data_IF_810207048253
#
_entry.id   IF_810207048253
#
_cell.length_a   1.000
_cell.length_b   1.000
_cell.length_c   1.000
_cell.angle_alpha   90.00
_cell.angle_beta   90.00
_cell.angle_gamma   90.00
#
_symmetry.space_group_name_H-M   'P 1'
#
loop_
_entity.id
_entity.type
_entity.pdbx_description
1 polymer ?
#
# COMPACT_ATOMS: atom_id res chain seq x y z
N UNK A 1 23.58 42.96 68.53
CA UNK A 1 24.28 41.87 68.01
C UNK A 1 23.42 40.25 68.29
N UNK A 2 22.72 40.28 67.08
CA UNK A 2 22.73 38.74 65.97
C UNK A 2 22.94 37.33 67.33
N UNK A 3 22.18 36.10 66.42
CA UNK A 3 21.71 35.95 65.44
C UNK A 3 20.24 34.89 65.78
N UNK A 4 19.30 35.17 65.24
CA UNK A 4 18.26 33.93 65.16
C UNK A 4 18.94 32.85 64.25
N UNK A 5 18.78 31.60 64.42
CA UNK A 5 18.73 30.55 63.60
C UNK A 5 17.46 29.86 63.04
N UNK A 6 17.19 30.04 61.93
CA UNK A 6 15.77 29.45 61.43
C UNK A 6 15.78 28.44 60.69
N UNK A 7 15.78 27.55 60.55
CA UNK A 7 15.97 25.89 59.78
C UNK A 7 14.72 25.99 58.90
N UNK A 8 15.25 26.06 57.73
CA UNK A 8 14.28 25.85 56.31
C UNK A 8 14.08 24.39 56.15
N UNK A 9 13.60 23.29 56.62
CA UNK A 9 13.73 22.11 55.95
C UNK A 9 13.11 21.93 54.41
N UNK A 10 13.48 21.98 53.63
CA UNK A 10 13.04 21.68 52.01
C UNK A 10 12.23 20.30 52.22
N UNK A 11 10.87 20.52 51.55
CA UNK A 11 10.52 18.76 51.89
C UNK A 11 10.16 18.98 49.98
N UNK A 12 10.98 17.75 49.86
CA UNK A 12 11.23 17.26 48.23
C UNK A 12 9.98 16.53 48.19
N UNK A 13 9.15 16.82 47.12
CA UNK A 13 7.80 16.14 46.76
C UNK A 13 8.65 15.12 45.77
N UNK A 14 8.69 14.37 45.71
CA UNK A 14 8.62 13.26 44.61
C UNK A 14 7.75 12.78 44.15
N UNK A 15 7.50 13.66 42.96
CA UNK A 15 6.30 13.26 41.81
C UNK A 15 6.79 12.12 41.36
N UNK A 16 6.38 10.79 41.73
CA UNK A 16 6.14 9.61 40.98
C UNK A 16 5.56 9.64 39.99
N UNK A 17 6.17 10.16 38.77
CA UNK A 17 5.23 9.70 37.40
C UNK A 17 4.55 8.27 37.29
N UNK A 18 3.52 8.02 38.08
CA UNK A 18 2.62 7.16 37.64
C UNK A 18 2.55 7.11 36.20
N UNK A 19 3.45 6.18 35.40
CA UNK A 19 3.31 6.03 33.93
C UNK A 19 2.48 4.75 33.31
N UNK A 20 0.90 5.84 33.48
CA UNK A 20 -0.07 4.77 33.26
C UNK A 20 0.15 4.20 31.51
N UNK A 21 0.08 2.86 31.81
CA UNK A 21 0.53 2.09 30.91
C UNK A 21 -0.90 1.94 29.85
N UNK A 22 -0.76 3.07 28.77
CA UNK A 22 -1.74 3.78 27.53
C UNK A 22 -2.15 1.89 26.95
N UNK A 23 -3.09 1.52 27.44
CA UNK A 23 -4.32 0.42 26.97
C UNK A 23 -4.58 0.73 25.66
N UNK A 24 -4.58 -0.03 24.40
CA UNK A 24 -4.92 0.07 23.51
C UNK A 24 -5.84 -0.97 22.78
N UNK A 25 -6.81 -0.95 22.03
CA UNK A 25 -7.78 -1.82 21.88
C UNK A 25 -8.21 -1.72 20.55
N UNK A 26 -8.73 -2.98 19.84
CA UNK A 26 -9.51 -3.30 18.34
C UNK A 26 -10.77 -3.66 19.41
N UNK A 27 -12.02 -2.55 18.60
CA UNK A 27 -13.37 -2.95 18.50
C UNK A 27 -14.23 -2.46 16.95
N UNK A 28 -15.05 -3.74 16.93
CA UNK A 28 -15.38 -3.31 15.71
C UNK A 28 -16.99 -4.24 15.70
N UNK A 29 -17.71 -3.44 14.98
CA UNK A 29 -18.80 -3.91 14.60
C UNK A 29 -19.36 -4.34 13.19
N UNK A 30 -19.79 -5.58 12.90
CA UNK A 30 -19.76 -6.02 11.63
C UNK A 30 -21.27 -6.94 11.39
N UNK A 31 -21.97 -5.92 10.35
CA UNK A 31 -23.40 -5.96 10.21
C UNK A 31 -23.56 -7.77 9.25
N UNK A 32 -24.16 -8.06 9.61
CA UNK A 32 -24.05 -9.67 8.29
C UNK A 32 -23.10 -11.03 8.49
N UNK A 33 -22.66 -10.77 9.77
CA UNK A 33 -21.45 -11.51 10.26
C UNK A 33 -22.01 -12.89 10.46
N UNK A 34 -21.61 -13.83 9.31
CA UNK A 34 -21.75 -15.27 10.21
C UNK A 34 -21.26 -15.79 11.13
N UNK A 35 -21.88 -16.83 11.59
CA UNK A 35 -21.19 -17.64 12.83
C UNK A 35 -19.84 -18.43 12.94
N UNK A 36 -19.31 -17.41 12.64
CA UNK A 36 -17.32 -18.20 12.25
C UNK A 36 -16.52 -17.25 12.99
N UNK A 37 -15.71 -17.68 13.14
CA UNK A 37 -14.20 -16.95 14.30
C UNK A 37 -13.93 -16.26 12.92
N UNK A 38 -13.40 -15.09 13.68
CA UNK A 38 -13.30 -14.02 13.33
C UNK A 38 -11.41 -13.98 13.24
N UNK A 39 -10.55 -14.41 12.31
CA UNK A 39 -8.57 -14.19 12.95
C UNK A 39 -8.24 -12.75 12.71
N UNK A 40 -7.64 -12.26 13.80
CA UNK A 40 -6.78 -11.13 13.27
C UNK A 40 -5.30 -11.78 13.23
N UNK A 41 -4.44 -10.76 13.07
CA UNK A 41 -2.68 -11.09 12.66
C UNK A 41 -2.50 -9.68 11.40
N UNK A 42 -0.80 -10.18 12.09
CA UNK A 42 0.01 -8.89 11.41
C UNK A 42 0.28 -9.31 9.72
N UNK A 43 0.34 -8.22 8.82
CA UNK A 43 0.56 -8.29 7.66
C UNK A 43 2.06 -8.03 7.41
N UNK A 44 2.98 -8.71 6.63
CA UNK A 44 4.48 -8.14 6.26
C UNK A 44 4.37 -8.74 5.00
N UNK A 45 4.90 -7.72 3.48
CA UNK A 45 4.15 -8.22 2.38
C UNK A 45 2.71 -8.91 2.12
N UNK A 46 2.82 -9.78 1.38
CA UNK A 46 1.69 -11.20 1.29
C UNK A 46 1.73 -12.12 2.28
N UNK A 47 3.03 -12.16 3.29
CA UNK A 47 2.77 -12.78 4.61
C UNK A 47 1.55 -12.12 5.22
N UNK A 48 0.89 -13.09 5.84
CA UNK A 48 -0.42 -13.16 7.04
C UNK A 48 0.27 -13.73 7.97
N UNK A 49 0.78 -13.14 9.55
CA UNK A 49 0.69 -14.30 10.41
C UNK A 49 -0.22 -14.17 11.75
N UNK A 50 -1.32 -15.45 11.52
CA UNK A 50 -2.18 -15.15 12.48
C UNK A 50 -1.79 -14.41 14.01
N UNK A 51 -2.30 -13.69 14.71
CA UNK A 51 -1.92 -13.46 16.30
C UNK A 51 -3.22 -13.91 16.95
N UNK A 52 -4.62 -13.56 16.63
CA UNK A 52 -5.76 -14.41 17.57
C UNK A 52 -6.77 -14.72 17.21
N UNK A 53 -7.22 -15.56 17.53
CA UNK A 53 -9.57 -15.48 16.73
C UNK A 53 -9.97 -15.42 17.82
N UNK A 54 -10.88 -14.66 17.19
CA UNK A 54 -11.90 -13.93 17.64
C UNK A 54 -13.33 -14.25 17.82
N UNK A 55 -13.89 -14.47 18.84
CA UNK A 55 -15.46 -15.12 18.34
C UNK A 55 -16.51 -13.91 18.74
N UNK A 56 -17.13 -13.47 17.33
CA UNK A 56 -17.74 -12.64 17.56
C UNK A 56 -18.84 -12.80 18.41
N UNK A 57 -19.63 -11.76 19.22
CA UNK A 57 -20.69 -11.65 20.21
C UNK A 57 -21.51 -10.52 19.81
N UNK A 58 -22.98 -11.16 20.27
CA UNK A 58 -24.22 -10.78 19.46
C UNK A 58 -24.01 -8.96 20.08
N UNK A 59 -24.32 -7.89 19.22
CA UNK A 59 -24.32 -6.71 19.24
C UNK A 59 -25.62 -5.98 19.55
N UNK A 60 -25.82 -5.62 20.62
CA UNK A 60 -27.50 -5.29 21.09
C UNK A 60 -28.53 -6.15 20.74
N UNK A 61 -30.13 -6.17 20.24
CA UNK A 61 -30.31 -6.89 20.24
C UNK A 61 -30.95 -7.05 18.81
N UNK A 62 -30.01 -6.78 17.93
CA UNK A 62 -30.29 -6.81 16.31
C UNK A 62 -28.94 -8.65 16.12
N UNK A 63 -30.15 -9.65 15.61
CA UNK A 63 -28.77 -10.58 15.64
C UNK A 63 -28.54 -10.82 14.50
N UNK A 64 -27.70 -9.75 13.43
CA UNK A 64 -27.32 -9.62 12.63
C UNK A 64 -25.96 -8.88 12.68
N UNK A 65 -26.17 -8.27 13.49
CA UNK A 65 -25.25 -7.28 14.37
C UNK A 65 -24.04 -7.57 15.00
N UNK A 66 -22.61 -8.12 15.08
CA UNK A 66 -21.79 -8.78 15.52
C UNK A 66 -20.69 -7.50 16.40
N UNK A 67 -20.23 -8.07 17.65
CA UNK A 67 -19.22 -7.14 17.72
C UNK A 67 -17.42 -8.25 18.27
N UNK A 68 -16.59 -7.61 17.89
CA UNK A 68 -15.28 -7.78 18.14
C UNK A 68 -14.90 -7.20 19.11
N UNK A 69 -13.79 -7.72 19.51
CA UNK A 69 -13.30 -7.15 20.65
C UNK A 69 -11.69 -7.42 21.11
N UNK A 70 -10.58 -6.62 20.97
CA UNK A 70 -9.29 -7.09 20.93
C UNK A 70 -8.50 -6.28 21.82
N UNK A 71 -7.23 -6.66 22.75
CA UNK A 71 -6.88 -5.43 23.31
C UNK A 71 -5.39 -5.94 23.10
N UNK A 72 -4.35 -5.11 22.46
CA UNK A 72 -3.49 -5.45 21.79
C UNK A 72 -2.47 -5.41 23.29
N UNK A 73 -1.48 -6.33 22.83
CA UNK A 73 -0.20 -6.39 24.02
C UNK A 73 0.77 -5.12 23.84
N UNK A 74 1.42 -4.90 24.91
CA UNK A 74 2.34 -3.59 24.81
C UNK A 74 3.41 -3.43 23.77
N UNK A 75 3.71 -4.84 23.53
CA UNK A 75 4.37 -5.16 21.91
C UNK A 75 4.23 -5.30 21.15
N UNK A 76 3.01 -5.01 20.80
CA UNK A 76 2.10 -5.37 19.41
C UNK A 76 3.07 -4.20 18.44
N UNK A 77 3.43 -4.83 17.18
CA UNK A 77 4.41 -4.27 16.34
C UNK A 77 3.31 -3.69 15.53
N UNK A 78 3.37 -2.38 15.10
CA UNK A 78 3.00 -1.18 14.51
C UNK A 78 3.63 -0.92 13.25
N UNK A 79 2.33 -1.32 12.47
CA UNK A 79 2.11 -1.60 11.28
C UNK A 79 0.97 -1.76 10.49
N UNK A 80 0.90 -2.62 9.03
CA UNK A 80 -0.87 -3.28 8.93
C UNK A 80 -1.20 -4.56 9.96
N UNK A 81 -2.15 -4.17 9.95
CA UNK A 81 -2.79 -5.83 10.44
C UNK A 81 -4.10 -6.07 10.00
N UNK A 82 -4.51 -7.32 9.38
CA UNK A 82 -5.44 -8.06 8.54
C UNK A 82 -6.52 -8.42 9.51
N UNK A 83 -7.80 -8.41 9.46
CA UNK A 83 -9.30 -8.71 9.92
C UNK A 83 -9.60 -9.56 8.72
N UNK A 84 -9.90 -11.20 9.09
CA UNK A 84 -10.32 -12.13 8.52
C UNK A 84 -11.42 -12.62 8.80
N UNK A 85 -12.48 -12.05 8.55
CA UNK A 85 -14.36 -12.43 8.42
C UNK A 85 -14.74 -13.57 8.49
N UNK A 86 -13.96 -14.50 7.68
CA UNK A 86 -14.42 -15.83 6.95
C UNK A 86 -14.82 -15.94 5.93
N UNK A 87 -15.58 -17.26 5.98
CA UNK A 87 -16.47 -17.02 4.22
C UNK A 87 -18.26 -17.33 4.91
N UNK A 88 -18.88 -17.40 4.15
CA UNK A 88 -20.35 -18.17 4.48
C UNK A 88 -20.47 -19.29 3.42
N UNK A 89 -21.06 -20.32 4.17
CA UNK A 89 -21.34 -21.97 3.57
C UNK A 89 -21.42 -21.78 1.88
N UNK A 90 -21.73 -20.85 1.46
CA UNK A 90 -21.70 -20.93 0.02
C UNK A 90 -20.43 -20.56 -0.70
N UNK A 91 -20.12 -19.70 -0.08
CA UNK A 91 -18.80 -19.13 -0.50
C UNK A 91 -17.40 -20.62 -0.59
N UNK A 92 -17.18 -20.92 0.83
CA UNK A 92 -16.86 -21.92 1.09
C UNK A 92 -17.48 -22.90 -0.15
N UNK A 93 -18.51 -23.74 -0.66
CA UNK A 93 -18.22 -24.43 -1.50
C UNK A 93 -17.91 -24.08 -2.98
N UNK A 94 -18.06 -22.47 -3.12
CA UNK A 94 -17.66 -22.33 -4.33
C UNK A 94 -15.94 -21.60 -4.61
N UNK A 95 -14.91 -22.25 -3.28
CA UNK A 95 -13.42 -21.69 -2.91
C UNK A 95 -13.75 -20.28 -3.38
N UNK A 96 -14.33 -19.65 -2.88
CA UNK A 96 -14.51 -17.97 -2.93
C UNK A 96 -13.30 -17.53 -1.80
N UNK A 97 -12.59 -16.61 -1.77
CA UNK A 97 -11.17 -16.22 -0.68
C UNK A 97 -12.41 -15.64 0.50
N UNK A 98 -12.26 -15.52 2.42
CA UNK A 98 -12.29 -14.86 2.97
C UNK A 98 -12.53 -13.64 2.76
N UNK A 99 -14.02 -13.00 3.52
CA UNK A 99 -13.82 -11.79 3.44
C UNK A 99 -12.71 -11.07 4.60
N UNK A 100 -12.57 -9.92 4.17
CA UNK A 100 -10.79 -9.74 4.96
C UNK A 100 -10.74 -8.07 5.08
N UNK A 101 -10.18 -7.45 5.98
CA UNK A 101 -10.14 -5.71 5.70
C UNK A 101 -8.87 -5.54 6.33
N UNK A 102 -7.76 -5.16 6.14
CA UNK A 102 -6.96 -4.39 6.62
C UNK A 102 -6.63 -3.18 7.01
N UNK A 103 -6.26 -2.88 8.13
CA UNK A 103 -5.98 -1.43 8.95
C UNK A 103 -4.51 -1.22 9.24
N UNK A 104 -4.15 -0.15 9.61
CA UNK A 104 -3.07 0.00 10.67
C UNK A 104 -2.94 0.29 12.23
N UNK A 105 -2.17 -0.38 13.10
CA UNK A 105 -2.10 0.05 13.93
C UNK A 105 -1.24 0.55 14.36
N UNK A 106 -0.81 1.82 15.26
CA UNK A 106 0.14 2.51 15.48
C UNK A 106 0.04 3.40 17.00
N UNK A 107 -0.13 2.31 18.24
CA UNK A 107 -0.15 2.43 19.51
C UNK A 107 -1.82 3.72 19.22
N UNK A 108 -2.78 3.36 18.85
CA UNK A 108 -3.90 3.84 19.01
C UNK A 108 -5.52 3.03 19.13
N UNK A 109 -6.01 3.37 19.73
CA UNK A 109 -7.35 2.75 19.92
C UNK A 109 -8.16 2.48 18.51
N UNK A 110 -8.18 1.47 17.75
CA UNK A 110 -9.05 1.64 16.55
C UNK A 110 -10.37 0.86 16.55
N UNK A 111 -11.71 1.73 16.17
CA UNK A 111 -13.12 1.68 16.76
C UNK A 111 -13.59 1.97 14.58
N UNK A 112 -14.62 0.71 14.53
CA UNK A 112 -15.23 1.24 13.19
C UNK A 112 -15.99 0.04 13.20
N UNK A 113 -17.32 0.47 12.36
CA UNK A 113 -18.40 -0.23 11.82
C UNK A 113 -18.15 -0.88 10.48
N UNK A 114 -18.71 -1.99 9.92
CA UNK A 114 -18.51 -2.33 8.68
C UNK A 114 -19.61 -3.46 8.16
N UNK A 115 -19.65 -4.03 7.05
CA UNK A 115 -20.37 -4.74 6.72
C UNK A 115 -19.52 -5.88 6.12
N UNK A 116 -20.21 -7.32 6.52
CA UNK A 116 -19.45 -8.17 6.26
C UNK A 116 -19.28 -8.99 4.66
N UNK A 117 -20.54 -8.73 3.93
CA UNK A 117 -20.48 -8.39 2.57
C UNK A 117 -19.14 -7.44 1.58
N UNK A 118 -19.33 -6.59 2.22
CA UNK A 118 -18.37 -5.20 1.60
C UNK A 118 -17.64 -4.56 2.53
N UNK A 119 -16.76 -5.18 3.46
CA UNK A 119 -15.67 -4.82 4.59
C UNK A 119 -14.96 -3.28 4.47
N UNK A 120 -14.62 -3.12 3.24
CA UNK A 120 -13.71 -1.95 2.98
C UNK A 120 -14.95 -0.84 2.27
N UNK A 121 -15.86 -0.43 1.62
CA UNK A 121 -16.86 0.11 1.06
C UNK A 121 -17.69 0.13 1.76
N UNK A 122 -18.35 -0.39 2.98
CA UNK A 122 -19.37 -0.23 3.81
C UNK A 122 -18.56 0.63 5.78
N UNK A 123 -17.04 0.55 5.57
CA UNK A 123 -16.27 1.04 6.42
C UNK A 123 -16.61 2.68 6.74
N UNK A 124 -16.79 2.39 8.52
CA UNK A 124 -17.17 3.65 9.30
C UNK A 124 -16.19 3.86 10.48
N UNK A 125 -15.19 4.49 10.25
CA UNK A 125 -14.47 4.92 11.25
C UNK A 125 -14.42 5.64 12.47
N UNK A 126 -15.36 5.00 13.45
CA UNK A 126 -15.39 5.95 14.95
C UNK A 126 -14.25 6.61 15.55
N UNK A 127 -12.63 5.90 15.94
CA UNK A 127 -11.96 5.83 16.65
C UNK A 127 -10.76 5.46 15.74
N UNK A 128 -10.11 6.49 15.16
CA UNK A 128 -8.23 5.99 14.82
C UNK A 128 -8.24 7.17 13.89
N UNK A 129 -7.29 7.46 14.07
CA UNK A 129 -7.27 8.85 13.35
C UNK A 129 -5.63 8.49 11.72
N UNK A 130 -4.82 7.58 12.20
CA UNK A 130 -4.38 6.90 11.29
C UNK A 130 -4.97 6.15 10.04
N UNK A 131 -6.02 5.25 10.83
CA UNK A 131 -7.26 4.53 9.52
C UNK A 131 -8.30 5.70 8.94
N UNK A 132 -8.42 6.69 9.64
CA UNK A 132 -9.29 7.67 8.75
C UNK A 132 -8.55 8.13 7.72
N UNK A 133 -7.33 8.79 7.65
CA UNK A 133 -6.06 9.07 6.73
C UNK A 133 -6.54 8.02 5.71
N UNK A 134 -5.86 6.76 5.99
CA UNK A 134 -5.86 5.64 5.29
C UNK A 134 -7.20 5.65 4.31
N UNK A 135 -8.08 5.38 4.57
CA UNK A 135 -8.91 4.75 3.99
C UNK A 135 -10.04 5.89 3.20
N UNK A 136 -9.54 7.03 3.47
CA UNK A 136 -10.17 8.73 3.25
C UNK A 136 -9.26 8.29 2.18
N UNK A 137 -7.89 8.52 1.97
CA UNK A 137 -7.21 8.31 0.75
C UNK A 137 -7.45 7.33 0.08
N UNK A 138 -7.24 6.07 0.10
CA UNK A 138 -7.62 5.11 -0.72
C UNK A 138 -8.95 5.52 -1.57
N UNK A 139 -10.01 5.62 -0.89
CA UNK A 139 -11.40 6.35 -1.95
C UNK A 139 -11.10 7.09 -2.88
N UNK A 140 -10.30 8.02 -2.59
CA UNK A 140 -9.95 9.44 -3.55
C UNK A 140 -8.74 8.76 -4.54
N UNK A 141 -8.18 8.15 -3.70
CA UNK A 141 -6.56 7.54 -5.09
C UNK A 141 -7.94 6.57 -5.96
N UNK A 142 -8.46 5.58 -5.49
CA UNK A 142 -8.85 4.81 -6.46
C UNK A 142 -9.83 5.55 -7.54
N UNK A 143 -10.72 6.60 -7.20
CA UNK A 143 -11.51 7.29 -8.27
C UNK A 143 -10.26 8.48 -9.19
N UNK A 144 -9.13 9.00 -8.50
CA UNK A 144 -8.49 9.35 -9.51
C UNK A 144 -7.23 8.29 -10.29
N UNK A 145 -6.86 7.65 -9.38
CA UNK A 145 -6.79 6.18 -10.96
C UNK A 145 -7.71 5.95 -11.96
N UNK A 146 -8.62 5.56 -11.86
CA UNK A 146 -9.72 5.06 -13.03
C UNK A 146 -9.93 6.29 -13.58
N UNK A 147 -9.99 7.37 -13.71
CA UNK A 147 -10.16 8.57 -14.20
C UNK A 147 -8.66 8.31 -15.17
N UNK A 148 -7.22 8.32 -14.37
CA UNK A 148 -6.33 8.29 -15.20
C UNK A 148 -6.18 7.56 -16.37
N UNK A 149 -6.50 6.38 -15.86
CA UNK A 149 -6.43 4.85 -17.10
C UNK A 149 -7.39 5.33 -17.83
N UNK A 150 -8.43 5.67 -17.82
CA UNK A 150 -10.13 6.03 -19.03
C UNK A 150 -8.87 6.97 -19.49
N UNK A 151 -8.39 8.17 -19.69
CA UNK A 151 -7.84 9.01 -20.63
C UNK A 151 -6.56 8.90 -21.00
N UNK A 152 -5.78 8.31 -20.59
CA UNK A 152 -4.55 7.34 -20.96
C UNK A 152 -4.86 6.46 -21.96
N UNK A 153 -6.30 5.89 -22.18
CA UNK A 153 -6.54 4.66 -23.32
C UNK A 153 -6.76 6.17 -24.58
N UNK A 154 -7.78 6.92 -23.96
CA UNK A 154 -8.15 8.03 -25.19
C UNK A 154 -6.85 8.45 -25.86
N UNK A 155 -5.69 9.19 -24.99
CA UNK A 155 -4.29 9.33 -24.88
C UNK A 155 -3.59 8.81 -26.28
N UNK A 156 -3.53 7.42 -25.97
CA UNK A 156 -3.01 6.42 -26.80
C UNK A 156 -3.52 5.61 -27.65
N UNK A 157 -4.87 5.61 -28.17
CA UNK A 157 -5.57 5.71 -29.09
C UNK A 157 -5.64 6.76 -30.12
N UNK A 158 -5.72 7.93 -29.56
CA UNK A 158 -5.29 9.43 -31.01
C UNK A 158 -3.66 9.21 -31.11
N UNK A 159 -2.47 9.29 -30.31
CA UNK A 159 -1.17 8.50 -30.47
C UNK A 159 -1.23 7.82 -31.93
N UNK A 160 -2.04 6.84 -31.81
CA UNK A 160 -1.88 5.67 -32.84
C UNK A 160 -2.27 6.41 -33.68
N UNK A 161 -3.47 6.84 -33.85
CA UNK A 161 -4.32 6.87 -35.26
C UNK A 161 -3.41 8.31 -36.09
N UNK A 162 -2.84 9.35 -35.17
CA UNK A 162 -1.92 10.68 -35.95
C UNK A 162 -0.58 9.86 -35.90
N UNK A 163 -0.25 8.58 -35.44
CA UNK A 163 0.93 8.18 -36.36
C UNK A 163 0.63 7.36 -38.01
N UNK A 164 -0.30 6.82 -37.90
CA UNK A 164 -1.13 6.31 -38.83
C UNK A 164 -1.39 7.01 -40.50
N UNK A 165 -2.20 8.36 -39.89
CA UNK A 165 -1.79 9.36 -40.87
C UNK A 165 -0.31 10.01 -41.40
N UNK A 166 0.34 10.35 -40.38
CA UNK A 166 1.74 10.73 -40.63
C UNK A 166 2.56 9.54 -41.74
N UNK A 167 2.49 8.03 -41.37
CA UNK A 167 2.78 7.53 -41.97
C UNK A 167 2.53 7.31 -43.48
N UNK A 168 1.28 8.03 -43.66
CA UNK A 168 0.22 7.69 -44.74
C UNK A 168 0.60 8.93 -45.57
N UNK A 169 1.41 10.33 -45.28
CA UNK A 169 1.99 11.61 -45.56
C UNK A 169 0.64 12.42 -45.87
N UNK A 170 0.06 12.17 -45.10
CA UNK A 170 -1.15 12.90 -44.95
C UNK A 170 -1.40 14.11 -43.36
N UNK A 171 -1.82 15.39 -43.62
CA UNK A 171 -1.51 16.55 -42.49
C UNK A 171 -2.59 15.92 -41.34
N UNK A 172 -2.10 15.48 -40.42
CA UNK A 172 -3.20 15.11 -38.99
C UNK A 172 -3.46 16.74 -38.44
N UNK A 173 -3.55 17.71 -38.87
CA UNK A 173 -4.11 18.80 -38.85
C UNK A 173 -5.55 18.97 -37.74
N UNK A 174 -6.21 18.40 -37.44
CA UNK A 174 -7.49 18.31 -36.45
C UNK A 174 -6.84 16.94 -35.56
N UNK A 175 -6.73 16.31 -35.91
CA UNK A 175 -6.08 14.63 -35.05
C UNK A 175 -5.46 15.21 -33.91
N UNK A 176 -4.14 16.01 -34.47
CA UNK A 176 -2.95 16.49 -33.24
C UNK A 176 -3.61 17.55 -32.41
N UNK A 177 -4.63 18.41 -32.51
CA UNK A 177 -5.30 19.30 -31.79
C UNK A 177 -5.88 18.77 -31.08
N UNK A 178 -6.98 17.33 -31.23
CA UNK A 178 -7.37 16.67 -30.62
C UNK A 178 -6.45 15.54 -29.69
N UNK A 179 -5.81 14.90 -29.67
CA UNK A 179 -4.47 14.67 -29.17
C UNK A 179 -3.79 15.24 -28.25
N UNK A 180 -3.47 16.47 -28.61
CA UNK A 180 -2.98 17.85 -27.69
C UNK A 180 -4.19 18.00 -26.27
N UNK A 181 -5.13 18.22 -27.06
CA UNK A 181 -6.49 18.59 -25.92
C UNK A 181 -6.11 17.41 -24.93
N UNK A 182 -6.63 15.61 -25.02
CA UNK A 182 -6.26 15.12 -24.45
C UNK A 182 -5.30 14.87 -23.57
N UNK A 183 -3.82 15.46 -24.61
CA UNK A 183 -2.65 15.12 -23.25
C UNK A 183 -2.52 16.15 -22.31
N UNK A 184 -3.46 17.38 -22.82
CA UNK A 184 -3.32 18.09 -21.53
C UNK A 184 -4.30 17.82 -20.10
N UNK A 185 -5.45 17.37 -20.53
CA UNK A 185 -6.03 16.78 -19.70
C UNK A 185 -5.60 15.86 -18.95
N UNK A 186 -4.89 14.80 -20.01
CA UNK A 186 -4.40 13.39 -18.63
C UNK A 186 -3.02 14.03 -17.72
N UNK A 187 -2.13 15.17 -18.38
CA UNK A 187 -1.02 15.68 -17.69
C UNK A 187 -1.76 16.07 -16.66
N UNK A 188 -2.86 17.05 -16.75
CA UNK A 188 -3.72 17.86 -15.70
C UNK A 188 -3.96 16.67 -14.53
N UNK A 189 -4.91 15.67 -14.89
CA UNK A 189 -5.11 14.98 -13.85
C UNK A 189 -4.05 14.35 -13.24
N UNK A 190 -2.70 13.48 -13.84
CA UNK A 190 -2.12 13.59 -12.84
C UNK A 190 -1.30 14.27 -12.16
N UNK A 191 -1.28 15.73 -12.26
CA UNK A 191 -0.78 16.72 -11.66
C UNK A 191 -2.07 17.04 -10.41
N UNK A 192 -2.90 16.61 -10.35
CA UNK A 192 -3.58 17.12 -9.55
C UNK A 192 -3.84 15.45 -8.85
N UNK A 193 -3.37 14.44 -8.92
CA UNK A 193 -3.28 13.16 -8.17
C UNK A 193 -1.99 13.22 -7.33
N UNK A 194 -1.60 13.57 -7.98
CA UNK A 194 -0.03 13.66 -7.29
C UNK A 194 0.58 15.15 -6.18
N UNK A 195 -0.12 15.89 -6.87
CA UNK A 195 -0.50 17.07 -5.57
C UNK A 195 -1.72 16.11 -4.24
N UNK A 196 -2.49 15.88 -4.46
CA UNK A 196 -3.42 15.51 -3.65
C UNK A 196 -2.36 13.81 -2.80
N UNK A 197 -1.78 13.01 -3.24
CA UNK A 197 -1.03 12.07 -2.47
C UNK A 197 -0.19 12.97 -1.42
N UNK A 198 0.75 13.71 -2.42
CA UNK A 198 2.19 14.62 -1.35
C UNK A 198 0.97 15.62 -0.03
N UNK A 199 0.37 16.33 -0.71
CA UNK A 199 -0.19 17.24 0.37
C UNK A 199 -0.83 16.28 1.59
N UNK A 200 -1.54 15.06 1.26
CA UNK A 200 -1.95 14.02 2.15
C UNK A 200 -0.47 13.44 2.95
N UNK A 201 0.62 13.03 2.65
CA UNK A 201 1.86 13.00 3.20
C UNK A 201 2.36 14.30 4.01
N UNK A 202 2.23 15.32 3.58
CA UNK A 202 2.25 16.61 4.57
C UNK A 202 1.74 17.03 5.52
N UNK A 203 0.39 16.94 5.23
CA UNK A 203 -0.46 17.14 6.03
C UNK A 203 0.01 16.21 7.49
N UNK A 204 -0.17 14.81 7.32
CA UNK A 204 -0.07 13.43 8.15
C UNK A 204 1.30 13.29 8.10
N UNK A 205 2.81 13.82 8.25
CA UNK A 205 3.63 13.62 8.51
C UNK A 205 4.36 12.83 9.62
N UNK A 206 3.59 12.92 10.45
CA UNK A 206 3.75 12.40 11.59
C UNK A 206 2.92 10.80 12.06
N UNK A 207 2.45 10.49 11.06
CA UNK A 207 1.69 9.63 11.17
C UNK A 207 2.48 7.99 10.48
N UNK A 208 1.97 6.76 10.49
CA UNK A 208 2.59 5.27 9.83
C UNK A 208 2.58 5.70 8.69
N UNK A 209 1.31 5.96 8.07
CA UNK A 209 0.48 5.79 7.37
C UNK A 209 0.91 6.86 5.88
N UNK A 210 1.31 7.82 6.43
CA UNK A 210 2.03 8.54 5.50
C UNK A 210 2.95 8.21 4.55
N UNK A 211 3.68 7.07 5.28
CA UNK A 211 5.46 6.60 5.15
C UNK A 211 4.28 5.51 3.74
N UNK A 212 3.24 4.84 3.75
CA UNK A 212 2.41 3.92 3.59
C UNK A 212 2.00 5.13 1.69
N UNK A 213 0.91 5.93 1.87
CA UNK A 213 0.62 6.58 0.90
C UNK A 213 1.58 7.48 0.27
N UNK A 214 3.24 7.98 0.30
CA UNK A 214 4.50 7.74 -0.02
C UNK A 214 4.24 7.12 -1.18
N UNK A 215 4.44 5.63 -0.57
CA UNK A 215 4.26 4.59 -1.80
C UNK A 215 3.60 4.98 -3.15
N UNK A 216 2.28 5.18 -3.10
CA UNK A 216 1.76 5.72 -4.08
C UNK A 216 1.87 7.19 -5.03
N UNK A 217 2.83 7.31 -4.94
CA UNK A 217 3.20 8.70 -5.80
C UNK A 217 4.27 7.46 -6.72
N UNK A 218 3.73 8.31 -8.34
CA UNK A 218 4.04 7.78 -9.37
C UNK A 218 5.00 9.45 -9.85
N UNK A 219 6.04 8.77 -11.01
CA UNK A 219 6.78 9.74 -12.14
C UNK A 219 5.98 10.06 -12.91
N UNK A 220 5.91 11.25 -13.43
CA UNK A 220 5.22 12.27 -14.15
C UNK A 220 5.03 11.63 -15.87
N UNK A 221 3.78 10.98 -16.21
CA UNK A 221 3.80 10.12 -17.54
C UNK A 221 3.58 11.18 -18.36
N UNK A 222 4.57 11.93 -19.13
CA UNK A 222 4.43 13.22 -19.73
C UNK A 222 3.34 12.56 -21.25
N UNK A 223 2.08 12.76 -21.32
CA UNK A 223 1.18 12.80 -22.50
C UNK A 223 1.29 12.79 -23.90
N UNK A 224 2.64 13.82 -23.94
CA UNK A 224 2.99 14.17 -25.41
C UNK A 224 3.78 13.04 -26.02
N UNK A 225 4.35 12.33 -25.07
CA UNK A 225 5.25 11.30 -25.24
C UNK A 225 4.54 10.15 -26.54
N UNK A 226 5.11 9.48 -26.78
CA UNK A 226 4.43 8.06 -27.14
C UNK A 226 4.31 7.20 -26.66
N UNK A 227 3.71 6.39 -26.35
CA UNK A 227 3.21 5.22 -25.13
C UNK A 227 4.48 4.67 -25.10
N UNK A 228 5.61 4.20 -25.55
CA UNK A 228 6.65 3.35 -25.37
C UNK A 228 7.47 4.34 -25.08
N UNK A 229 7.72 5.55 -25.20
CA UNK A 229 8.80 6.21 -24.24
C UNK A 229 8.26 6.91 -22.99
N UNK A 230 7.00 7.16 -23.22
CA UNK A 230 6.54 7.20 -21.65
C UNK A 230 6.28 5.63 -20.77
N UNK A 231 6.17 4.48 -21.52
CA UNK A 231 6.53 3.67 -20.41
C UNK A 231 8.08 3.62 -19.69
N UNK A 232 8.70 4.11 -20.93
CA UNK A 232 9.83 3.53 -20.56
C UNK A 232 10.90 5.09 -19.38
N UNK A 233 10.22 5.77 -19.86
CA UNK A 233 10.02 7.04 -18.71
C UNK A 233 9.77 6.56 -17.44
N UNK A 234 8.54 6.09 -17.29
CA UNK A 234 8.13 5.60 -15.92
C UNK A 234 8.53 4.81 -15.49
N UNK A 235 8.85 3.19 -16.23
CA UNK A 235 10.01 2.07 -15.75
C UNK A 235 11.43 2.76 -14.96
N UNK A 236 11.94 3.66 -15.36
CA UNK A 236 13.53 4.31 -14.97
C UNK A 236 13.14 4.98 -13.98
N UNK A 237 11.40 5.78 -13.71
CA UNK A 237 11.89 6.88 -12.76
C UNK A 237 11.10 6.37 -11.61
N UNK A 238 10.43 4.95 -11.83
CA UNK A 238 9.10 4.40 -10.86
C UNK A 238 9.25 4.29 -9.40
N UNK A 239 10.79 3.97 -8.94
CA UNK A 239 10.64 3.60 -7.48
C UNK A 239 11.74 5.14 -6.43
N UNK A 240 11.58 6.34 -7.59
CA UNK A 240 12.14 7.59 -7.52
C UNK A 240 11.93 8.07 -5.96
N UNK A 241 10.62 7.68 -5.43
CA UNK A 241 10.16 8.16 -4.10
C UNK A 241 9.65 7.11 -3.24
N UNK A 242 10.84 6.05 -3.17
CA UNK A 242 10.59 4.84 -2.37
C UNK A 242 12.29 5.03 -1.87
N UNK A 243 12.07 5.02 -0.42
CA UNK A 243 13.12 4.91 0.38
C UNK A 243 13.52 3.57 1.11
N UNK A 244 14.22 2.97 0.05
CA UNK A 244 14.47 1.74 0.41
C UNK A 244 15.19 1.05 2.11
N UNK A 245 15.69 2.32 2.29
CA UNK A 245 16.26 2.05 3.96
C UNK A 245 14.95 2.30 5.34
N UNK A 246 14.47 2.33 5.05
CA UNK A 246 13.13 2.42 5.92
C UNK A 246 12.25 1.66 6.20
N UNK A 247 12.56 0.39 7.07
CA UNK A 247 12.29 -0.74 7.92
C UNK A 247 10.67 -0.38 8.30
N UNK A 248 9.92 0.47 7.74
CA UNK A 248 8.25 0.58 8.42
C UNK A 248 7.56 -0.08 7.11
N UNK A 249 8.19 -0.21 5.90
CA UNK A 249 7.47 0.00 4.90
C UNK A 249 7.82 -1.57 4.45
N UNK A 250 8.25 -2.85 5.25
CA UNK A 250 8.10 -4.04 5.27
C UNK A 250 7.28 -4.63 6.29
N UNK A 251 6.43 -3.70 6.84
CA UNK A 251 4.83 -4.09 7.74
C UNK A 251 4.32 -3.86 7.21
N UNK A 252 3.72 -3.72 5.66
CA UNK A 252 2.54 -3.66 5.32
C UNK A 252 2.55 -4.46 3.43
N UNK A 253 1.33 -4.95 3.15
CA UNK A 253 1.60 -5.14 1.59
C UNK A 253 2.00 -4.16 0.51
N UNK A 254 1.99 -2.77 1.05
CA UNK A 254 1.92 -1.31 -0.09
C UNK A 254 3.45 -1.88 -0.98
N UNK A 255 4.51 -2.30 -0.12
CA UNK A 255 5.72 -2.09 -0.74
C UNK A 255 6.03 -3.33 -1.53
N UNK A 256 4.79 -4.63 -1.44
CA UNK A 256 4.92 -5.86 -2.03
C UNK A 256 4.34 -5.47 -3.70
N UNK A 257 2.97 -4.41 -3.63
CA UNK A 257 2.28 -4.30 -4.40
C UNK A 257 2.30 -3.43 -5.00
N UNK A 258 3.08 -2.36 -4.68
CA UNK A 258 4.50 -1.21 -5.47
C UNK A 258 5.57 -2.22 -6.42
N UNK A 259 6.13 -3.39 -5.94
CA UNK A 259 6.94 -3.89 -6.38
C UNK A 259 6.34 -4.91 -7.49
N UNK A 260 5.09 -5.72 -6.95
CA UNK A 260 4.36 -6.30 -8.61
C UNK A 260 4.06 -5.63 -9.51
N UNK A 261 3.25 -4.04 -9.31
CA UNK A 261 3.02 -3.20 -10.42
C UNK A 261 4.35 -2.75 -11.15
N UNK A 262 5.21 -2.47 -10.45
CA UNK A 262 6.42 -2.27 -11.43
C UNK A 262 6.73 -3.82 -11.89
N UNK A 263 6.47 -5.29 -11.78
CA UNK A 263 7.01 -5.93 -12.68
C UNK A 263 6.03 -5.95 -13.60
N UNK A 264 4.57 -6.71 -13.39
CA UNK A 264 3.91 -5.98 -14.32
C UNK A 264 3.79 -4.75 -15.44
N UNK A 265 4.20 -3.76 -15.42
CA UNK A 265 4.60 -2.91 -16.38
C UNK A 265 5.44 -3.45 -17.25
N UNK A 266 6.65 -4.31 -16.75
CA UNK A 266 7.61 -5.10 -18.07
C UNK A 266 6.92 -5.79 -18.82
N UNK A 267 6.14 -6.22 -18.54
CA UNK A 267 5.11 -7.80 -18.94
C UNK A 267 4.35 -7.33 -20.19
N UNK A 268 3.97 -7.78 -21.53
CA UNK A 268 3.48 -7.33 -22.61
C UNK A 268 2.32 -8.13 -23.00
N UNK A 269 1.62 -8.00 -23.83
CA UNK A 269 0.77 -8.67 -24.45
C UNK A 269 1.38 -9.33 -25.60
N UNK A 270 1.36 -10.49 -25.62
CA UNK A 270 1.79 -11.46 -26.67
C UNK A 270 2.80 -12.55 -26.29
N UNK A 271 3.72 -11.74 -25.11
CA UNK A 271 5.20 -11.90 -24.97
C UNK A 271 4.84 -13.56 -24.56
N UNK A 272 5.80 -14.50 -25.14
CA UNK A 272 6.17 -16.03 -25.33
C UNK A 272 6.85 -15.76 -23.32
N UNK A 273 6.81 -17.05 -22.75
CA UNK A 273 7.60 -17.43 -21.76
C UNK A 273 8.92 -16.74 -21.55
N UNK A 274 9.71 -17.31 -22.64
CA UNK A 274 11.18 -16.83 -22.73
C UNK A 274 11.20 -15.34 -22.65
N UNK A 275 10.20 -14.62 -23.65
CA UNK A 275 10.53 -12.77 -23.50
C UNK A 275 10.11 -12.55 -22.42
N UNK A 276 9.07 -13.17 -21.48
CA UNK A 276 8.79 -12.79 -20.09
C UNK A 276 9.61 -12.81 -19.25
N UNK A 277 10.59 -13.93 -19.54
CA UNK A 277 11.28 -14.26 -18.32
C UNK A 277 12.75 -12.94 -19.04
N UNK A 278 12.71 -12.61 -19.89
CA UNK A 278 13.83 -11.35 -19.75
C UNK A 278 13.68 -10.04 -19.52
N UNK A 279 12.11 -9.97 -19.59
CA UNK A 279 11.54 -8.93 -19.02
C UNK A 279 11.39 -8.58 -17.60
N UNK A 280 11.01 -9.31 -17.14
CA UNK A 280 11.01 -9.60 -15.61
C UNK A 280 12.64 -9.53 -14.82
N UNK A 281 13.80 -10.53 -15.49
CA UNK A 281 14.83 -10.38 -14.99
C UNK A 281 15.28 -8.71 -15.35
N UNK A 282 15.13 -7.87 -16.69
CA UNK A 282 15.05 -6.92 -16.50
C UNK A 282 14.50 -5.88 -14.67
N UNK A 283 13.13 -5.92 -15.11
CA UNK A 283 12.49 -5.31 -13.97
C UNK A 283 13.26 -5.60 -12.76
N UNK A 284 13.93 -6.84 -12.52
CA UNK A 284 14.35 -7.54 -11.25
C UNK A 284 15.94 -6.34 -11.14
N UNK A 285 16.79 -6.49 -12.04
CA UNK A 285 17.73 -5.64 -11.91
C UNK A 285 17.41 -4.26 -11.45
N UNK A 286 15.97 -3.37 -12.50
CA UNK A 286 15.79 -2.22 -11.69
C UNK A 286 15.40 -2.13 -9.90
N UNK A 287 14.88 -3.11 -9.96
CA UNK A 287 14.49 -3.32 -8.71
C UNK A 287 15.64 -3.34 -7.35
N UNK A 288 16.32 -3.96 -7.99
CA UNK A 288 17.70 -4.50 -7.19
C UNK A 288 18.71 -3.12 -7.16
N UNK A 289 18.96 -2.58 -8.21
CA UNK A 289 19.79 -1.42 -8.24
C UNK A 289 18.96 0.23 -7.54
N UNK A 290 17.99 -0.45 -6.81
CA UNK A 290 17.57 0.88 -6.04
C UNK A 290 17.66 0.15 -4.19
N UNK A 291 17.40 -1.25 -3.87
CA UNK A 291 17.08 -1.85 -3.18
C UNK A 291 18.98 -1.88 -2.28
N UNK A 292 20.23 -2.35 -3.15
CA UNK A 292 20.99 -2.32 -2.81
C UNK A 292 21.89 -1.59 -3.85
N UNK A 293 22.21 -0.55 -3.63
CA UNK A 293 22.86 0.43 -4.43
C UNK A 293 24.20 -0.05 -4.40
N UNK A 294 25.02 0.28 -6.04
CA UNK A 294 26.35 -0.05 -5.46
C UNK A 294 27.42 1.07 -5.06
N UNK A 295 28.12 1.17 -4.17
CA UNK A 295 28.71 2.00 -3.09
C UNK A 295 27.69 2.58 -1.93
N UNK A 296 26.35 2.47 -2.04
CA UNK A 296 25.53 2.77 -0.99
C UNK A 296 25.54 2.03 -0.14
N UNK A 297 24.32 3.04 1.12
CA UNK A 297 23.91 2.16 2.45
C UNK A 297 22.65 1.38 1.65
N UNK A 298 22.67 0.34 2.49
CA UNK A 298 21.20 -0.85 1.82
C UNK A 298 21.33 -1.14 3.07
N UNK A 299 19.60 -1.17 3.70
CA UNK A 299 19.14 -1.69 4.60
C UNK A 299 19.14 -3.26 4.39
N UNK A 300 19.71 -4.12 5.38
CA UNK A 300 19.55 -5.42 5.35
C UNK A 300 17.83 -5.93 5.39
N UNK A 301 17.42 -5.35 6.02
CA UNK A 301 16.38 -6.37 6.18
C UNK A 301 15.22 -5.94 4.93
N UNK A 302 15.05 -5.11 4.45
CA UNK A 302 14.41 -4.59 3.85
C UNK A 302 14.98 -5.20 2.71
N UNK A 303 16.40 -5.13 1.89
CA UNK A 303 16.35 -6.02 1.06
C UNK A 303 16.13 -7.43 1.03
N UNK A 304 16.62 -8.16 2.23
CA UNK A 304 16.52 -9.52 2.61
C UNK A 304 14.84 -9.91 2.40
N UNK A 305 13.83 -8.78 2.56
CA UNK A 305 12.46 -9.35 2.41
C UNK A 305 12.03 -9.31 1.23
N UNK A 306 12.67 -7.65 0.09
CA UNK A 306 12.69 -7.82 -1.03
C UNK A 306 12.82 -9.44 -2.10
N UNK A 307 14.34 -9.97 -1.70
CA UNK A 307 14.42 -10.90 -2.07
C UNK A 307 14.04 -11.97 -1.97
N UNK A 308 13.04 -12.73 -0.72
CA UNK A 308 12.49 -13.65 -0.50
C UNK A 308 11.41 -13.15 -1.19
N UNK A 309 11.28 -11.84 -1.51
CA UNK A 309 9.39 -11.80 -2.06
C UNK A 309 9.48 -12.29 -3.46
N UNK A 310 10.79 -11.88 -3.95
CA UNK A 310 10.43 -12.03 -5.42
C UNK A 310 11.19 -13.32 -5.73
N UNK A 311 11.81 -13.78 -5.25
CA UNK A 311 11.95 -15.66 -5.27
C UNK A 311 10.73 -16.61 -5.23
N UNK A 312 9.72 -15.93 -4.20
CA UNK A 312 8.64 -16.97 -3.90
C UNK A 312 7.71 -16.59 -4.74
N UNK A 313 7.86 -15.49 -5.55
CA UNK A 313 6.78 -14.84 -6.47
C UNK A 313 7.06 -15.83 -7.52
N UNK A 314 8.34 -15.32 -7.73
CA UNK A 314 8.73 -16.09 -9.10
C UNK A 314 8.62 -17.66 -9.30
N UNK A 315 9.04 -18.64 -7.73
CA UNK A 315 8.57 -19.83 -7.52
C UNK A 315 7.49 -20.02 -7.84
N UNK A 316 6.00 -19.47 -7.07
CA UNK A 316 5.11 -19.63 -7.57
C UNK A 316 4.73 -19.41 -9.16
N UNK A 317 4.60 -18.85 -9.94
CA UNK A 317 4.88 -18.39 -11.18
C UNK A 317 5.74 -20.03 -12.15
N UNK A 318 6.35 -20.61 -11.10
CA UNK A 318 7.34 -21.79 -11.99
C UNK A 318 8.58 -21.19 -13.07
N UNK A 319 8.72 -20.23 -12.68
CA UNK A 319 9.69 -19.39 -13.67
C UNK A 319 11.61 -19.27 -12.74
N UNK A 320 11.71 -20.78 -12.86
CA UNK A 320 12.98 -21.07 -12.31
C UNK A 320 14.07 -20.70 -12.71
N UNK A 321 14.25 -20.39 -13.60
CA UNK A 321 15.32 -19.35 -14.60
C UNK A 321 15.44 -17.93 -13.66
N UNK A 322 14.57 -17.19 -13.71
CA UNK A 322 14.65 -16.16 -12.80
C UNK A 322 14.91 -16.07 -11.57
N UNK A 323 14.57 -17.19 -10.46
CA UNK A 323 14.56 -17.76 -9.55
C UNK A 323 16.10 -18.12 -9.42
N UNK A 324 16.40 -18.74 -10.49
CA UNK A 324 18.02 -19.55 -10.05
C UNK A 324 18.92 -17.73 -10.69
N UNK A 325 19.07 -17.07 -11.34
CA UNK A 325 19.21 -15.89 -11.60
C UNK A 325 19.56 -15.09 -10.45
N UNK A 326 18.09 -14.79 -9.83
CA UNK A 326 18.40 -13.68 -8.54
C UNK A 326 19.47 -14.78 -7.50
N UNK A 327 19.19 -16.21 -7.19
CA UNK A 327 20.34 -16.49 -6.65
C UNK A 327 21.94 -16.24 -6.39
N UNK A 328 21.91 -16.50 -8.46
CA UNK A 328 23.69 -16.32 -8.63
C UNK A 328 23.64 -14.82 -8.54
N UNK A 329 22.63 -13.71 -8.49
CA UNK A 329 23.29 -12.53 -8.76
C UNK A 329 23.57 -11.18 -7.57
N UNK A 330 22.45 -12.01 -6.31
CA UNK A 330 22.45 -11.30 -5.38
C UNK A 330 22.15 -12.17 -4.05
N UNK A 331 21.98 -13.17 -4.07
CA UNK A 331 22.24 -13.93 -2.67
C UNK A 331 23.60 -14.33 -2.15
N UNK A 332 24.48 -13.92 -2.78
CA UNK A 332 25.64 -13.68 -1.71
C UNK A 332 26.22 -12.97 -0.37
#
# INVERSE_FOLDING_TARGET
MKSFSFFIGLLFFFSTNLVNAQYYSLQIVIKNQPDNPVVLGTVSGEKFTPVDTLFPKKAGNDQLTKLVRYQFPKDAVNGMYRIIFGQTTYALVMDEPPQQLDFFYNNETVVFETDFKNPQTSLKISQSEENKVWFDFLKREKILREQIELIEEEVDYYHSEVSKIKSSSLPPGEMEAVLSGKANEFNKLQMEREGFVEKTVQDNQKMLVSTFINLYREPFRDAFLNPKERLEHYQREYFIYVDFNDERLIRSSVLTDKIFNYLVSWNQPGYTRTQREIAYIKAVNGIMSKVKPEGGPANPRVADFILDYLKTGFNRLGMDNIVKYINERYSG
#
